data_IF_284910362434
#
_entry.id   IF_284910362434
#
_cell.length_a   1.000
_cell.length_b   1.000
_cell.length_c   1.000
_cell.angle_alpha   90.00
_cell.angle_beta   90.00
_cell.angle_gamma   90.00
#
_symmetry.space_group_name_H-M   'P 1'
#
loop_
_entity.id
_entity.type
_entity.pdbx_description
1 polymer ?
#
# COMPACT_ATOMS: atom_id res chain seq x y z
N UNK A 1 0.14 -72.19 10.13
CA UNK A 1 0.95 -71.81 11.44
C UNK A 1 1.64 -70.62 11.25
N UNK A 2 0.34 -69.32 11.60
CA UNK A 2 0.16 -68.66 12.90
C UNK A 2 1.47 -66.97 13.03
N UNK A 3 0.92 -65.52 12.08
CA UNK A 3 0.12 -65.32 12.78
C UNK A 3 -0.06 -63.99 13.96
N UNK A 4 -0.37 -62.95 13.37
CA UNK A 4 -0.22 -62.25 14.47
C UNK A 4 0.90 -61.07 14.55
N UNK A 5 1.14 -60.01 13.67
CA UNK A 5 0.17 -58.77 13.84
C UNK A 5 0.21 -58.16 14.63
N UNK A 6 1.04 -56.77 14.66
CA UNK A 6 1.12 -55.53 15.68
C UNK A 6 1.80 -54.35 14.59
N UNK A 7 0.78 -53.68 13.49
CA UNK A 7 0.99 -52.18 13.05
C UNK A 7 0.48 -51.69 14.16
N UNK A 8 0.90 -51.07 15.31
CA UNK A 8 0.91 -50.00 16.51
C UNK A 8 1.40 -48.52 16.24
N UNK A 9 0.14 -47.95 15.84
CA UNK A 9 0.13 -46.25 16.16
C UNK A 9 0.57 -45.20 16.09
N UNK A 10 1.69 -45.30 14.58
CA UNK A 10 2.00 -44.14 14.11
C UNK A 10 1.09 -43.08 12.82
N UNK A 11 0.13 -42.97 13.93
CA UNK A 11 -1.05 -42.15 13.37
C UNK A 11 -2.18 -41.17 14.55
N UNK A 12 -1.63 -40.75 15.01
CA UNK A 12 -1.88 -40.03 16.00
C UNK A 12 -0.55 -39.05 16.81
N UNK A 13 0.04 -37.99 16.20
CA UNK A 13 0.73 -36.83 16.57
C UNK A 13 1.39 -35.81 15.67
N UNK A 14 0.47 -35.78 14.76
CA UNK A 14 1.18 -34.37 13.80
C UNK A 14 -0.98 -33.39 13.44
N UNK A 15 -0.86 -33.53 14.29
CA UNK A 15 -2.17 -32.69 15.07
C UNK A 15 -2.63 -31.99 15.81
N UNK A 16 -1.18 -31.76 16.43
CA UNK A 16 -1.60 -30.76 17.61
C UNK A 16 -0.12 -29.75 17.40
N UNK A 17 0.46 -29.45 16.12
CA UNK A 17 1.39 -28.12 16.32
C UNK A 17 0.80 -26.79 15.81
N UNK A 18 -0.55 -26.80 15.97
CA UNK A 18 -1.48 -25.11 15.96
C UNK A 18 -1.18 -25.37 17.29
N UNK A 19 -0.50 -24.72 18.04
CA UNK A 19 -0.53 -24.57 19.59
C UNK A 19 -0.11 -23.46 19.36
N UNK A 20 -1.32 -22.50 19.55
CA UNK A 20 -1.12 -20.65 19.56
C UNK A 20 -0.01 -20.01 18.72
N UNK A 21 -0.43 -19.89 17.45
CA UNK A 21 -0.43 -18.62 17.03
C UNK A 21 -1.81 -17.83 17.58
N UNK A 22 -1.30 -17.31 18.50
CA UNK A 22 -2.39 -16.49 19.74
C UNK A 22 -3.19 -15.46 18.07
N UNK A 23 -4.10 -15.72 17.77
CA UNK A 23 -4.75 -15.32 16.62
C UNK A 23 -4.17 -13.88 16.76
N UNK A 24 -4.16 -13.38 15.54
CA UNK A 24 -3.63 -12.08 14.86
C UNK A 24 -5.34 -12.00 14.12
N UNK A 25 -5.65 -11.81 15.75
CA UNK A 25 -6.40 -10.22 15.95
C UNK A 25 -5.57 -9.65 14.73
N UNK A 26 -6.02 -9.27 13.49
CA UNK A 26 -5.58 -7.61 13.32
C UNK A 26 -6.10 -6.95 14.27
N UNK A 27 -4.97 -6.30 15.37
CA UNK A 27 -5.20 -5.36 16.38
C UNK A 27 -5.92 -4.53 15.36
N UNK A 28 -6.91 -4.01 15.18
CA UNK A 28 -7.68 -2.76 15.46
C UNK A 28 -7.26 -2.44 16.54
N UNK A 29 -5.79 -1.79 16.82
CA UNK A 29 -5.14 -1.20 18.01
C UNK A 29 -6.60 -0.20 17.70
N UNK A 30 -7.42 -0.29 19.25
CA UNK A 30 -8.58 1.01 19.45
C UNK A 30 -7.43 1.58 19.78
N UNK A 31 -7.15 2.69 18.89
CA UNK A 31 -6.51 3.75 18.71
C UNK A 31 -6.35 4.59 20.33
N UNK A 32 -5.62 4.03 20.87
CA UNK A 32 -5.25 5.02 21.89
C UNK A 32 -5.48 6.07 22.12
N UNK A 33 -6.34 6.53 22.56
CA UNK A 33 -7.05 8.39 22.22
C UNK A 33 -5.95 8.77 22.44
N UNK A 34 -4.93 9.23 21.21
CA UNK A 34 -4.42 10.30 21.52
C UNK A 34 -4.78 11.31 22.41
N UNK A 35 -3.87 12.49 23.01
CA UNK A 35 -4.96 13.08 23.92
C UNK A 35 -4.81 14.31 22.97
N UNK A 36 -6.06 15.60 23.46
CA UNK A 36 -6.44 16.86 22.95
C UNK A 36 -5.72 17.67 21.97
N UNK A 37 -4.39 17.68 22.53
CA UNK A 37 -3.07 18.59 22.37
C UNK A 37 -2.25 18.11 21.34
N UNK A 38 -2.04 19.11 20.21
CA UNK A 38 -1.10 18.68 19.06
C UNK A 38 0.28 18.60 19.76
N UNK A 39 0.31 18.47 20.59
CA UNK A 39 2.20 18.10 21.23
C UNK A 39 2.11 16.83 21.43
N UNK A 40 1.20 16.18 22.20
CA UNK A 40 0.85 14.72 22.72
C UNK A 40 0.35 13.75 21.45
N UNK A 41 -0.35 14.70 20.60
CA UNK A 41 -1.15 13.98 19.21
C UNK A 41 0.48 13.65 18.59
N UNK A 42 1.16 14.55 18.55
CA UNK A 42 2.48 13.98 17.82
C UNK A 42 3.27 13.27 18.10
N UNK A 43 3.23 13.08 19.43
CA UNK A 43 4.37 11.94 19.62
C UNK A 43 3.79 10.52 19.80
N UNK A 44 2.06 10.44 19.64
CA UNK A 44 1.18 9.44 20.11
C UNK A 44 1.55 8.88 18.14
N UNK A 45 0.85 10.01 17.24
CA UNK A 45 1.30 9.31 15.74
C UNK A 45 2.90 8.83 15.15
N UNK A 46 3.79 9.38 15.52
CA UNK A 46 4.94 9.41 15.78
C UNK A 46 5.52 7.53 16.27
N UNK A 47 4.77 7.11 16.86
CA UNK A 47 4.69 5.43 17.20
C UNK A 47 3.91 4.94 16.47
N UNK A 48 2.55 5.48 16.38
CA UNK A 48 1.74 4.68 15.31
C UNK A 48 1.79 4.53 13.98
N UNK A 49 2.57 5.31 13.54
CA UNK A 49 2.94 5.30 11.81
C UNK A 49 3.87 4.28 11.33
N UNK A 50 5.01 3.81 12.47
CA UNK A 50 5.32 2.94 12.45
C UNK A 50 4.75 1.27 11.72
N UNK A 51 3.68 1.47 11.67
CA UNK A 51 2.66 0.28 11.66
C UNK A 51 1.80 0.62 10.30
N UNK A 52 1.64 1.63 9.71
CA UNK A 52 0.93 2.22 8.82
C UNK A 52 0.75 3.62 8.73
N UNK A 53 0.10 3.96 7.14
CA UNK A 53 -0.29 5.18 7.28
C UNK A 53 -1.16 6.40 8.04
N UNK A 54 -0.95 7.11 8.82
CA UNK A 54 -1.42 7.30 9.66
C UNK A 54 -2.60 8.66 8.90
N UNK A 55 -4.23 8.29 8.93
CA UNK A 55 -4.56 9.70 8.41
C UNK A 55 -5.77 10.66 9.71
N UNK A 56 -5.68 12.05 9.59
CA UNK A 56 -5.91 12.68 10.58
C UNK A 56 -7.24 13.19 10.19
N UNK A 57 -8.43 13.16 10.87
CA UNK A 57 -9.33 14.24 10.08
C UNK A 57 -9.85 15.44 10.80
N UNK A 58 -9.26 16.71 10.53
CA UNK A 58 -9.58 18.21 11.17
C UNK A 58 -11.34 18.32 10.99
N UNK A 59 -11.43 17.92 12.18
CA UNK A 59 -13.06 18.48 12.49
C UNK A 59 -13.52 19.57 13.52
N UNK A 60 -12.53 20.25 14.19
CA UNK A 60 -12.26 21.13 15.04
C UNK A 60 -11.08 22.08 14.46
N UNK A 61 -10.64 23.30 14.94
CA UNK A 61 -9.37 24.27 14.83
C UNK A 61 -8.55 23.67 16.04
N UNK A 62 -7.31 23.73 15.55
CA UNK A 62 -6.39 23.48 16.39
C UNK A 62 -5.67 24.70 16.49
N UNK A 63 -4.71 24.62 17.74
CA UNK A 63 -4.04 25.50 18.52
C UNK A 63 -2.81 25.24 18.10
N UNK A 64 -2.27 26.66 17.33
CA UNK A 64 -0.51 26.32 17.39
C UNK A 64 0.07 26.14 18.61
N UNK A 65 0.94 24.97 19.49
CA UNK A 65 1.69 25.44 20.10
C UNK A 65 2.96 24.85 19.97
N UNK A 66 3.67 25.68 21.04
CA UNK A 66 5.10 25.99 20.92
C UNK A 66 6.09 23.72 20.57
N UNK A 67 6.56 23.69 19.12
CA UNK A 67 7.27 22.76 19.34
C UNK A 67 8.56 22.63 20.05
N UNK A 68 8.67 21.84 21.27
CA UNK A 68 9.84 21.71 21.50
C UNK A 68 10.96 20.28 21.11
N UNK A 69 11.77 20.23 21.63
CA UNK A 69 12.74 19.63 21.43
C UNK A 69 12.60 18.17 21.18
N UNK A 70 11.25 17.49 22.33
CA UNK A 70 11.15 16.16 21.96
C UNK A 70 10.32 16.60 20.69
N UNK A 71 9.21 17.67 20.50
CA UNK A 71 8.52 17.36 19.68
C UNK A 71 9.17 17.15 18.02
N UNK A 72 10.19 17.81 18.39
CA UNK A 72 11.18 18.06 16.79
C UNK A 72 11.14 16.57 16.40
N UNK A 73 11.94 15.60 17.64
CA UNK A 73 11.75 13.98 17.11
C UNK A 73 10.74 13.24 16.45
N UNK A 74 9.49 13.54 17.23
CA UNK A 74 8.56 12.70 16.29
C UNK A 74 8.47 13.50 15.37
N UNK A 75 7.82 14.51 15.39
CA UNK A 75 8.39 15.33 13.53
C UNK A 75 9.22 14.63 12.81
N UNK A 76 10.62 14.66 13.26
CA UNK A 76 11.56 13.68 12.24
C UNK A 76 11.21 12.53 12.18
N UNK A 77 11.10 11.79 12.98
CA UNK A 77 9.88 10.32 12.93
C UNK A 77 9.13 10.34 12.28
N UNK A 78 7.81 11.22 11.73
CA UNK A 78 6.50 10.81 11.20
C UNK A 78 7.25 11.85 9.49
N UNK A 79 8.48 12.18 9.44
CA UNK A 79 9.27 12.56 7.98
C UNK A 79 9.86 11.47 7.70
N UNK A 80 10.75 10.89 8.28
CA UNK A 80 11.60 9.56 7.69
C UNK A 80 10.75 8.63 7.59
N UNK A 81 9.68 8.07 8.31
CA UNK A 81 9.10 6.88 8.04
C UNK A 81 8.59 6.80 6.42
N UNK A 82 8.13 5.44 6.33
CA UNK A 82 7.99 4.77 5.03
C UNK A 82 6.79 5.11 4.82
N UNK A 83 5.66 4.99 5.93
CA UNK A 83 4.26 5.74 5.77
C UNK A 83 3.79 7.29 5.61
N UNK A 84 3.01 7.55 4.89
CA UNK A 84 2.84 9.09 4.82
C UNK A 84 1.97 9.54 5.91
N UNK A 85 2.03 10.66 6.18
CA UNK A 85 1.05 10.73 7.02
C UNK A 85 0.40 12.18 6.29
N UNK A 86 -1.08 11.40 6.45
CA UNK A 86 -2.48 12.05 5.42
C UNK A 86 -3.36 13.19 6.61
N UNK A 87 -3.03 14.27 6.02
CA UNK A 87 -4.52 15.70 7.15
C UNK A 87 -5.74 15.71 5.87
N UNK A 88 -6.41 15.58 6.70
CA UNK A 88 -8.00 15.64 5.98
C UNK A 88 -8.54 16.59 6.56
N UNK A 89 -9.27 17.77 5.66
CA UNK A 89 -9.87 19.29 6.49
C UNK A 89 -11.85 19.29 5.50
N UNK A 90 -12.52 18.76 6.52
CA UNK A 90 -13.59 18.67 5.69
C UNK A 90 -13.83 20.16 5.62
N UNK A 91 -15.65 19.62 5.05
CA UNK A 91 -16.13 21.06 4.55
C UNK A 91 -16.67 21.66 5.47
N UNK A 92 -16.49 23.34 5.77
CA UNK A 92 -16.80 23.91 6.08
C UNK A 92 -16.23 23.85 7.49
N UNK A 93 -15.08 23.22 7.81
CA UNK A 93 -14.58 22.96 9.08
C UNK A 93 -13.11 23.96 8.70
N UNK A 94 -12.28 24.53 10.00
CA UNK A 94 -11.73 25.43 10.11
C UNK A 94 -10.31 24.44 10.99
N UNK A 95 -8.88 25.09 10.11
CA UNK A 95 -7.76 24.49 10.66
C UNK A 95 -7.27 24.79 11.94
N UNK A 96 -7.39 26.46 12.09
CA UNK A 96 -6.46 26.55 13.38
C UNK A 96 -5.60 26.67 12.88
N UNK A 97 -4.20 27.63 13.55
CA UNK A 97 -2.77 27.69 13.04
C UNK A 97 -2.19 25.76 13.17
N UNK A 98 -2.47 25.55 14.39
CA UNK A 98 -2.38 24.16 14.52
C UNK A 98 -2.25 22.88 13.48
N UNK A 99 -3.61 23.08 12.84
CA UNK A 99 -4.09 22.16 11.69
C UNK A 99 -3.44 22.57 10.60
N UNK A 100 -2.99 23.94 10.31
CA UNK A 100 -2.30 24.51 8.99
C UNK A 100 -1.10 24.01 9.25
N UNK A 101 -0.26 23.63 10.75
CA UNK A 101 0.63 23.03 10.53
C UNK A 101 1.11 22.15 10.41
N UNK A 102 -0.40 20.98 10.43
CA UNK A 102 0.07 19.89 10.47
C UNK A 102 -0.53 19.96 8.92
N UNK A 103 -0.88 20.23 8.22
CA UNK A 103 -1.20 20.77 6.62
C UNK A 103 0.27 20.87 5.92
N UNK A 104 1.36 21.57 6.73
CA UNK A 104 2.77 21.28 6.03
C UNK A 104 3.35 20.26 6.46
N UNK A 105 3.25 19.66 7.69
CA UNK A 105 3.97 18.59 8.12
C UNK A 105 3.61 17.11 6.77
N UNK A 106 2.34 17.24 6.45
CA UNK A 106 1.66 15.77 5.65
C UNK A 106 2.10 16.42 4.90
N UNK A 107 2.47 14.86 4.09
CA UNK A 107 2.98 14.37 3.00
C UNK A 107 1.64 14.16 1.63
N UNK A 108 0.65 13.90 2.75
CA UNK A 108 -0.71 13.79 1.39
C UNK A 108 -1.55 15.18 2.45
N UNK A 109 -2.07 15.68 1.47
CA UNK A 109 -2.84 16.65 1.79
C UNK A 109 -4.59 16.81 1.27
N UNK A 110 -5.72 16.56 1.86
CA UNK A 110 -6.88 16.55 1.29
C UNK A 110 -7.98 17.23 2.08
N UNK A 111 -8.23 18.71 1.12
CA UNK A 111 -8.72 19.42 1.16
C UNK A 111 -10.18 19.72 0.85
N UNK A 112 -11.48 20.02 1.62
CA UNK A 112 -12.52 20.26 0.98
C UNK A 112 -12.49 21.36 0.41
N UNK A 113 -13.06 22.35 -0.60
CA UNK A 113 -12.68 23.31 -1.99
C UNK A 113 -13.08 24.88 -0.33
N UNK A 114 -14.41 24.20 -0.03
CA UNK A 114 -15.48 24.87 0.99
C UNK A 114 -14.54 25.04 2.62
N UNK A 115 -13.21 24.44 2.71
CA UNK A 115 -12.54 24.09 4.22
C UNK A 115 -11.75 25.93 4.32
N UNK A 116 -11.58 26.35 5.78
CA UNK A 116 -11.01 27.41 6.20
C UNK A 116 -10.07 27.31 6.38
N UNK A 117 -8.38 27.81 5.85
CA UNK A 117 -7.42 27.34 6.29
C UNK A 117 -6.51 28.63 6.70
N UNK A 118 -6.23 28.36 8.59
CA UNK A 118 -5.89 29.97 8.99
C UNK A 118 -4.45 29.73 8.83
N UNK A 119 -3.88 31.30 8.10
CA UNK A 119 -2.85 31.31 7.95
C UNK A 119 -1.57 31.01 9.15
N UNK A 120 -0.52 30.74 8.91
CA UNK A 120 0.23 30.40 10.20
C UNK A 120 1.10 32.36 10.33
N UNK A 121 0.76 32.91 11.72
CA UNK A 121 2.02 33.97 11.88
C UNK A 121 2.92 33.79 12.02
N UNK A 122 4.29 34.82 11.71
CA UNK A 122 5.59 34.87 11.39
C UNK A 122 6.34 33.80 12.50
N UNK A 123 5.50 33.96 13.68
CA UNK A 123 6.18 33.33 14.81
C UNK A 123 5.98 31.66 14.86
N UNK A 124 4.95 31.36 14.70
CA UNK A 124 4.95 29.91 14.45
C UNK A 124 5.71 29.46 13.20
N UNK A 125 5.28 30.03 12.00
CA UNK A 125 6.46 29.66 10.30
C UNK A 125 7.58 29.63 10.68
N UNK A 126 8.13 30.83 11.52
CA UNK A 126 9.67 30.75 11.39
C UNK A 126 9.79 29.21 12.61
N UNK A 127 9.55 28.90 13.12
CA UNK A 127 9.97 27.42 14.18
C UNK A 127 9.81 26.62 13.36
N UNK A 128 8.69 26.77 12.49
CA UNK A 128 8.26 25.48 11.44
C UNK A 128 9.69 25.44 10.42
N UNK A 129 10.15 26.83 9.72
CA UNK A 129 11.68 26.61 8.99
C UNK A 129 12.54 26.62 9.09
N UNK A 130 12.84 26.77 10.96
CA UNK A 130 13.92 26.40 10.96
C UNK A 130 13.94 24.90 11.76
N UNK A 131 13.04 24.00 11.80
CA UNK A 131 12.60 22.69 12.04
C UNK A 131 12.83 21.87 10.78
N UNK A 132 13.06 22.63 9.10
CA UNK A 132 13.23 22.63 7.65
C UNK A 132 12.18 21.58 7.45
N UNK A 133 11.13 22.63 7.73
CA UNK A 133 9.91 21.50 7.25
C UNK A 133 9.17 21.99 6.30
N UNK A 134 9.88 23.39 6.01
CA UNK A 134 9.76 24.15 4.17
C UNK A 134 10.70 23.76 3.71
N UNK A 135 11.62 23.36 3.75
CA UNK A 135 12.72 22.81 2.82
C UNK A 135 11.87 21.88 2.30
N UNK A 136 12.14 22.23 0.53
CA UNK A 136 11.53 21.69 -0.76
C UNK A 136 9.93 21.83 -0.67
N UNK A 137 9.18 22.64 0.14
CA UNK A 137 7.87 23.47 0.27
C UNK A 137 8.03 24.50 0.28
N UNK A 138 9.00 25.27 0.15
CA UNK A 138 8.67 26.88 0.42
C UNK A 138 7.37 27.41 -0.58
N UNK A 139 6.96 27.61 -1.93
CA UNK A 139 5.91 28.03 -2.11
C UNK A 139 4.59 27.34 -1.44
N UNK A 140 4.22 26.33 -0.39
CA UNK A 140 3.50 26.26 0.27
C UNK A 140 3.43 27.07 1.78
N UNK A 141 4.43 26.49 1.95
CA UNK A 141 5.28 27.75 3.22
C UNK A 141 4.38 29.08 3.21
N UNK A 142 4.92 29.88 2.11
CA UNK A 142 4.76 30.66 1.49
C UNK A 142 3.40 31.40 1.27
N UNK A 143 2.64 30.45 0.69
CA UNK A 143 0.95 30.68 0.73
C UNK A 143 0.41 30.69 2.39
N UNK A 144 0.87 29.60 3.02
CA UNK A 144 0.12 29.37 4.19
C UNK A 144 0.74 30.69 5.49
N UNK A 145 1.68 31.62 5.12
CA UNK A 145 2.47 32.52 5.83
C UNK A 145 1.56 33.77 6.00
N UNK A 146 0.97 34.57 7.45
CA UNK A 146 -0.43 35.08 7.42
C UNK A 146 0.70 36.27 7.25
N UNK A 147 0.12 37.47 6.84
CA UNK A 147 1.06 38.89 7.37
C UNK A 147 -0.07 39.64 8.67
N UNK A 148 0.61 40.07 9.42
CA UNK A 148 0.28 40.64 10.36
C UNK A 148 -0.10 39.98 11.64
N UNK A 149 -0.95 40.56 12.65
CA UNK A 149 -0.92 39.67 13.53
C UNK A 149 -2.35 38.68 13.98
N UNK A 150 -3.91 39.23 12.47
CA UNK A 150 -4.94 38.73 12.16
C UNK A 150 -4.70 38.17 10.98
N UNK A 151 -4.07 37.16 10.48
CA UNK A 151 -3.83 36.99 8.98
C UNK A 151 -5.40 36.65 8.27
N UNK A 152 -5.44 37.31 6.88
CA UNK A 152 -6.65 36.65 6.39
C UNK A 152 -6.48 35.39 5.93
N UNK A 153 -7.82 33.80 6.40
CA UNK A 153 -7.66 32.85 5.70
C UNK A 153 -7.72 32.29 4.65
N UNK A 154 -7.61 31.67 4.32
CA UNK A 154 -7.37 31.00 2.77
C UNK A 154 -8.61 29.70 2.80
N UNK A 155 -9.32 30.19 1.32
CA UNK A 155 -9.86 28.78 1.52
C UNK A 155 -8.97 27.79 0.81
N UNK A 156 -9.59 26.48 1.30
CA UNK A 156 -9.31 24.79 1.04
C UNK A 156 -9.10 25.01 -0.57
N UNK A 157 -10.25 25.57 -1.72
CA UNK A 157 -9.85 25.91 -2.90
C UNK A 157 -8.61 26.67 -3.34
N UNK A 158 -8.04 27.39 -2.81
CA UNK A 158 -6.78 28.06 -2.98
C UNK A 158 -5.07 27.16 -2.53
N UNK A 159 -5.53 26.01 -2.01
CA UNK A 159 -4.60 25.16 -1.46
C UNK A 159 -4.70 24.22 -3.12
N UNK A 160 -5.83 23.83 -3.38
CA UNK A 160 -6.31 22.74 -4.09
C UNK A 160 -5.71 23.28 -6.02
N UNK A 161 -6.43 24.89 -6.17
CA UNK A 161 -5.61 25.45 -7.90
C UNK A 161 -4.06 25.42 -7.47
N UNK A 162 -3.47 25.87 -6.34
CA UNK A 162 -2.02 25.81 -6.11
C UNK A 162 -1.74 24.51 -6.02
N UNK A 163 -1.62 23.43 -6.17
CA UNK A 163 -1.86 21.62 -6.41
C UNK A 163 -1.14 21.37 -5.00
N UNK A 164 -1.12 22.23 -4.18
CA UNK A 164 -0.41 22.11 -2.52
C UNK A 164 -1.86 20.43 -2.03
N UNK A 165 -3.01 20.86 -2.42
CA UNK A 165 -3.55 19.91 -1.93
C UNK A 165 -4.95 19.21 -2.95
N UNK A 166 -5.11 17.79 -2.44
CA UNK A 166 -5.94 17.02 -4.01
C UNK A 166 -7.80 17.75 -2.83
N UNK A 167 -8.40 17.32 -3.80
CA UNK A 167 -10.02 17.92 -3.63
C UNK A 167 -10.64 17.01 -2.97
N UNK A 168 -10.96 16.99 -1.46
CA UNK A 168 -11.46 15.99 -0.36
C UNK A 168 -13.04 15.96 -1.83
N UNK A 169 -13.65 16.56 -1.86
CA UNK A 169 -14.99 16.01 -2.52
C UNK A 169 -14.83 15.36 -3.76
N UNK A 170 -14.03 15.43 -4.30
CA UNK A 170 -13.68 14.76 -5.54
C UNK A 170 -13.15 12.81 -5.32
N UNK A 171 -12.49 12.90 -4.11
CA UNK A 171 -11.27 12.07 -3.60
C UNK A 171 -12.08 11.15 -2.63
N UNK A 172 -13.25 11.21 -2.35
CA UNK A 172 -13.96 10.72 -0.73
C UNK A 172 -14.19 9.10 -1.43
N UNK A 173 -13.78 8.39 -2.31
CA UNK A 173 -14.08 7.14 -2.73
C UNK A 173 -12.65 6.40 -2.77
N UNK A 174 -11.52 7.01 -2.35
CA UNK A 174 -10.16 6.43 -2.52
C UNK A 174 -9.14 6.14 -1.15
N UNK A 175 -10.05 6.75 -0.18
CA UNK A 175 -9.42 6.65 1.39
C UNK A 175 -10.72 5.94 2.19
N UNK A 176 -11.20 5.53 1.87
CA UNK A 176 -12.37 4.54 2.63
C UNK A 176 -11.74 4.02 4.04
N UNK A 177 -11.64 4.30 4.99
CA UNK A 177 -11.19 3.46 5.71
C UNK A 177 -11.36 1.82 5.91
N UNK A 178 -10.88 1.14 6.43
CA UNK A 178 -10.81 -0.43 6.47
C UNK A 178 -11.81 -0.42 7.41
N UNK A 179 -13.48 -1.23 7.07
CA UNK A 179 -14.26 -1.22 8.43
C UNK A 179 -13.39 -2.22 9.38
N UNK A 180 -13.32 -0.87 10.58
CA UNK A 180 -12.56 -2.04 11.83
C UNK A 180 -11.81 -0.48 11.90
N UNK A 181 -11.23 0.26 11.17
CA UNK A 181 -10.30 1.52 11.82
C UNK A 181 -11.02 2.59 12.55
N UNK A 182 -11.15 2.34 13.64
CA UNK A 182 -11.85 3.57 14.44
C UNK A 182 -11.72 4.85 14.40
N UNK A 183 -11.90 5.90 13.64
CA UNK A 183 -11.78 7.53 13.65
C UNK A 183 -11.93 7.57 14.99
N UNK A 184 -10.89 8.33 15.53
CA UNK A 184 -10.69 8.83 16.94
C UNK A 184 -11.64 9.96 16.88
N UNK A 185 -13.30 9.49 17.07
CA UNK A 185 -14.12 10.54 16.99
C UNK A 185 -14.47 11.28 18.39
N UNK A 186 -14.16 12.53 19.15
CA UNK A 186 -14.17 13.35 19.96
C UNK A 186 -15.61 12.40 20.87
N UNK A 187 -15.86 12.59 21.70
CA UNK A 187 -17.70 12.69 22.48
C UNK A 187 -17.77 14.41 22.75
N UNK A 188 -18.83 14.34 21.48
CA UNK A 188 -19.42 16.15 21.73
C UNK A 188 -19.81 16.50 23.65
N UNK A 189 -19.04 17.78 23.82
CA UNK A 189 -19.42 18.04 25.43
C UNK A 189 -20.91 18.47 25.20
N UNK A 190 -21.33 17.93 25.94
CA UNK A 190 -23.49 17.88 26.15
C UNK A 190 -23.03 18.96 27.09
N UNK A 191 -23.95 19.96 26.35
CA UNK A 191 -24.15 21.80 26.74
C UNK A 191 -25.39 21.41 27.93
N UNK A 192 -24.93 20.85 28.82
CA UNK A 192 -26.24 20.96 29.85
C UNK A 192 -26.14 22.44 30.44
N UNK A 193 -27.49 23.21 30.14
CA UNK A 193 -28.16 24.21 30.78
C UNK A 193 -28.22 24.40 32.47
N UNK A 194 -27.62 25.03 33.35
CA UNK A 194 -27.79 25.31 34.57
C UNK A 194 -29.26 25.85 34.86
N UNK A 195 -29.94 24.81 35.42
CA UNK A 195 -31.25 24.88 35.72
C UNK A 195 -31.20 24.97 37.33
N UNK A 196 -31.38 26.34 38.19
CA UNK A 196 -31.17 25.94 39.67
C UNK A 196 -32.30 24.76 40.08
N UNK A 197 -32.21 24.39 41.58
CA UNK A 197 -32.50 23.36 42.23
C UNK A 197 -33.75 24.23 43.22
N UNK A 198 -35.34 24.10 42.96
CA UNK A 198 -35.84 24.63 44.43
C UNK A 198 -36.47 23.21 44.96
N UNK A 199 -36.47 23.29 46.13
CA UNK A 199 -36.49 22.22 46.93
C UNK A 199 -38.04 21.52 46.75
N UNK A 200 -38.25 20.15 47.25
CA UNK A 200 -39.44 19.50 47.43
C UNK A 200 -39.09 17.97 47.79
N UNK A 201 -39.76 17.46 48.51
CA UNK A 201 -39.67 16.36 49.17
C UNK A 201 -40.89 15.36 47.89
N UNK A 202 -41.03 14.55 47.74
CA UNK A 202 -40.90 12.98 48.89
C UNK A 202 -40.83 11.41 48.32
N UNK A 203 -40.20 10.57 48.78
CA UNK A 203 -40.18 9.06 48.88
C UNK A 203 -41.37 8.26 48.03
N UNK A 204 -41.49 7.62 47.25
CA UNK A 204 -41.15 5.98 47.43
C UNK A 204 -40.68 4.94 46.21
N UNK A 205 -40.61 4.15 46.91
CA UNK A 205 -40.01 2.74 46.42
C UNK A 205 -40.57 2.05 45.43
N UNK A 206 -39.90 1.76 44.53
CA UNK A 206 -40.51 0.64 43.33
C UNK A 206 -39.38 0.04 43.50
N UNK A 207 -39.19 -1.40 43.67
CA UNK A 207 -37.70 -2.39 43.14
C UNK A 207 -38.56 -2.96 41.78
N UNK A 208 -37.72 -2.00 40.52
CA UNK A 208 -37.99 -2.36 39.48
C UNK A 208 -36.62 -3.64 39.15
N UNK A 209 -37.48 -4.91 38.60
CA UNK A 209 -36.66 -6.17 38.54
C UNK A 209 -35.83 -5.40 36.85
N UNK A 210 -34.65 -5.54 37.06
CA UNK A 210 -33.18 -5.49 36.68
C UNK A 210 -33.58 -6.98 35.27
N UNK A 211 -34.62 -6.58 34.18
CA UNK A 211 -34.18 -6.92 33.14
C UNK A 211 -32.86 -6.83 32.37
N UNK A 212 -31.56 -7.69 32.80
CA UNK A 212 -30.25 -7.65 31.95
C UNK A 212 -31.10 -7.23 30.74
N UNK A 213 -31.20 -6.18 29.59
CA UNK A 213 -30.98 -5.91 28.38
C UNK A 213 -29.93 -6.55 27.02
N UNK A 214 -30.01 -8.00 27.20
CA UNK A 214 -29.36 -8.64 26.57
C UNK A 214 -30.19 -8.48 25.07
N UNK A 215 -29.66 -7.71 23.89
CA UNK A 215 -30.57 -7.06 22.91
C UNK A 215 -30.72 -8.41 22.09
N UNK A 216 -31.84 -8.62 21.60
CA UNK A 216 -31.58 -10.08 20.27
C UNK A 216 -30.65 -9.72 19.39
N UNK A 217 -30.58 -9.07 19.06
CA UNK A 217 -29.57 -8.57 18.01
C UNK A 217 -27.81 -8.97 18.50
N UNK A 218 -27.32 -8.57 19.62
CA UNK A 218 -26.13 -9.79 19.78
C UNK A 218 -26.19 -11.02 19.82
N UNK A 219 -27.67 -11.79 20.26
CA UNK A 219 -28.23 -12.89 19.93
C UNK A 219 -27.45 -14.05 18.21
N UNK A 220 -28.58 -12.63 17.55
CA UNK A 220 -28.46 -13.03 15.79
C UNK A 220 -27.03 -12.89 15.03
N UNK A 221 -26.41 -12.56 15.74
CA UNK A 221 -24.91 -12.11 15.56
C UNK A 221 -24.11 -13.37 15.67
N UNK A 222 -24.42 -13.65 16.71
CA UNK A 222 -23.84 -15.00 17.40
C UNK A 222 -23.94 -16.27 16.40
N UNK A 223 -25.26 -16.63 16.23
CA UNK A 223 -25.51 -17.64 15.46
C UNK A 223 -25.15 -17.36 13.86
N UNK A 224 -25.95 -16.19 13.15
CA UNK A 224 -24.94 -15.68 11.90
C UNK A 224 -23.44 -16.04 11.69
N UNK A 225 -22.60 -15.91 12.96
CA UNK A 225 -21.22 -16.20 12.85
C UNK A 225 -20.58 -17.89 13.19
N UNK A 226 -21.51 -18.53 13.72
CA UNK A 226 -21.28 -19.63 14.57
C UNK A 226 -21.63 -20.50 12.92
N UNK A 227 -23.06 -20.01 12.27
CA UNK A 227 -23.06 -20.90 10.83
C UNK A 227 -22.32 -20.44 9.88
N UNK A 228 -21.80 -19.16 9.79
CA UNK A 228 -20.38 -18.60 8.33
C UNK A 228 -19.53 -19.68 9.03
N UNK A 229 -18.65 -20.42 10.39
CA UNK A 229 -17.88 -21.01 11.03
C UNK A 229 -18.18 -22.62 9.93
N UNK A 230 -19.03 -22.90 10.29
CA UNK A 230 -19.79 -24.23 9.80
C UNK A 230 -19.78 -24.17 8.18
N UNK A 231 -20.06 -23.06 7.88
CA UNK A 231 -20.25 -23.30 6.33
C UNK A 231 -18.71 -23.25 6.02
N UNK A 232 -17.80 -22.57 6.18
CA UNK A 232 -16.26 -22.75 5.77
C UNK A 232 -15.37 -23.67 6.49
N UNK A 233 -15.77 -24.37 7.12
CA UNK A 233 -15.65 -25.67 7.45
C UNK A 233 -15.87 -27.16 6.72
N UNK A 234 -17.10 -26.87 6.26
CA UNK A 234 -17.65 -28.20 5.38
C UNK A 234 -17.12 -27.68 4.00
N UNK A 235 -17.24 -26.51 3.07
CA UNK A 235 -15.72 -26.12 2.14
C UNK A 235 -14.82 -26.62 2.38
N UNK A 236 -13.75 -26.38 3.69
CA UNK A 236 -12.62 -27.10 3.52
C UNK A 236 -12.33 -28.32 3.15
N UNK A 237 -13.26 -28.91 4.41
CA UNK A 237 -13.55 -30.61 3.49
C UNK A 237 -14.00 -31.16 1.81
N UNK A 238 -14.53 -30.16 1.53
CA UNK A 238 -15.19 -30.34 0.12
C UNK A 238 -13.28 -30.34 -0.76
N UNK A 239 -12.38 -29.14 -0.01
CA UNK A 239 -11.61 -29.19 -1.17
C UNK A 239 -10.90 -29.86 -0.96
N UNK A 240 -10.60 -30.99 0.40
CA UNK A 240 -9.59 -31.91 0.97
C UNK A 240 -10.21 -33.09 0.02
N UNK A 241 -11.40 -33.31 0.28
CA UNK A 241 -12.28 -34.87 -0.12
C UNK A 241 -12.09 -34.51 -1.74
N UNK A 242 -12.02 -33.41 -2.59
CA UNK A 242 -11.94 -32.98 -3.86
C UNK A 242 -10.10 -33.08 -4.60
N UNK A 243 -9.79 -32.86 -3.81
CA UNK A 243 -7.88 -33.67 -3.99
C UNK A 243 -7.50 -34.66 -3.41
N UNK A 244 -8.34 -35.39 -4.11
CA UNK A 244 -8.13 -37.41 -4.13
C UNK A 244 -6.39 -37.20 -5.08
N UNK A 245 -5.70 -38.36 -4.36
CA UNK A 245 -4.31 -38.29 -5.46
C UNK A 245 -4.61 -38.97 -6.51
N UNK A 246 -4.12 -37.74 -7.47
CA UNK A 246 -3.55 -37.55 -8.46
C UNK A 246 -2.60 -38.95 -8.64
N UNK A 247 -2.70 -39.66 -9.34
CA UNK A 247 -1.60 -40.75 -9.45
C UNK A 247 -1.07 -40.10 -10.54
N UNK A 248 0.27 -39.61 -10.06
CA UNK A 248 1.57 -38.92 -10.85
C UNK A 248 1.62 -40.48 -11.19
N UNK A 249 1.81 -40.63 -12.71
CA UNK A 249 2.14 -41.46 -13.89
C UNK A 249 3.57 -40.78 -13.46
N UNK A 250 4.58 -42.01 -12.80
CA UNK A 250 6.32 -42.00 -13.43
C UNK A 250 6.36 -42.69 -14.51
N UNK A 251 6.92 -41.40 -15.42
CA UNK A 251 7.48 -41.54 -16.83
C UNK A 251 8.52 -42.36 -16.76
N UNK A 252 8.83 -43.43 -17.22
CA UNK A 252 9.77 -44.64 -17.31
C UNK A 252 11.16 -43.61 -18.03
N UNK A 253 12.08 -44.15 -17.15
CA UNK A 253 13.73 -43.08 -17.67
C UNK A 253 14.05 -44.15 -18.96
N UNK A 254 14.20 -43.01 -19.84
CA UNK A 254 15.25 -43.56 -21.14
C UNK A 254 16.50 -44.10 -20.60
N UNK A 255 16.77 -45.25 -21.22
CA UNK A 255 18.17 -45.67 -21.50
C UNK A 255 19.65 -45.11 -21.79
N UNK A 256 20.61 -45.43 -21.38
CA UNK A 256 21.89 -45.20 -22.38
C UNK A 256 22.32 -46.37 -22.92
N UNK A 257 22.10 -46.08 -24.72
CA UNK A 257 22.45 -46.97 -25.45
C UNK A 257 24.33 -47.12 -25.76
N UNK A 258 24.54 -47.99 -25.32
CA UNK A 258 26.18 -48.72 -24.66
C UNK A 258 26.46 -49.76 -26.11
N UNK A 259 27.69 -49.42 -26.75
CA UNK A 259 28.25 -49.76 -27.86
C UNK A 259 28.48 -51.41 -28.56
N UNK A 260 29.06 -51.45 -29.57
CA UNK A 260 29.39 -52.36 -30.29
C UNK A 260 29.11 -52.47 -32.12
N UNK A 261 29.44 -52.58 -33.05
CA UNK A 261 31.11 -52.71 -33.41
C UNK A 261 31.50 -52.70 -34.63
N UNK A 262 32.51 -52.13 -35.12
CA UNK A 262 33.18 -51.98 -36.52
C UNK A 262 33.17 -52.97 -37.86
N UNK A 263 34.20 -52.97 -38.79
CA UNK A 263 35.26 -52.35 -39.48
C UNK A 263 35.37 -52.08 -40.51
N UNK A 264 36.32 -51.57 -40.86
CA UNK A 264 37.40 -51.39 -41.79
C UNK A 264 37.07 -50.90 -43.24
N UNK A 265 37.98 -49.91 -43.44
CA UNK A 265 39.04 -50.27 -45.04
C UNK A 265 39.27 -48.78 -45.04
N UNK A 266 41.00 -49.08 -45.61
CA UNK A 266 41.77 -48.10 -46.22
C UNK A 266 41.78 -46.83 -46.86
N UNK A 267 42.24 -46.05 -46.98
CA UNK A 267 43.82 -45.23 -47.56
C UNK A 267 43.27 -44.96 -49.14
N UNK A 268 43.85 -44.21 -49.59
CA UNK A 268 45.51 -42.79 -49.43
C UNK A 268 45.12 -41.80 -49.89
N UNK A 269 46.06 -40.88 -48.65
CA UNK A 269 47.30 -40.31 -49.71
C UNK A 269 47.44 -38.92 -50.10
N UNK A 270 47.62 -37.66 -49.46
CA UNK A 270 48.49 -36.87 -50.43
C UNK A 270 49.35 -36.29 -49.05
N UNK A 271 50.34 -35.67 -49.51
CA UNK A 271 51.92 -35.72 -48.66
C UNK A 271 51.88 -33.58 -48.57
N UNK A 272 52.95 -33.60 -47.85
CA UNK A 272 53.40 -32.70 -47.58
C UNK A 272 52.50 -31.45 -47.05
N UNK A 273 53.89 -30.58 -46.20
CA UNK A 273 55.28 -30.12 -45.29
C UNK A 273 54.90 -29.36 -45.18
N UNK A 274 55.70 -28.85 -43.31
CA UNK A 274 55.81 -27.93 -42.80
C UNK A 274 55.34 -27.05 -41.60
N UNK A 275 55.77 -27.74 -40.58
CA UNK A 275 56.67 -27.16 -39.42
C UNK A 275 56.20 -25.74 -39.11
N UNK A 276 56.37 -25.48 -37.46
CA UNK A 276 56.47 -25.72 -36.83
C UNK A 276 56.27 -24.67 -35.33
N UNK A 277 56.10 -24.79 -34.11
CA UNK A 277 56.27 -24.18 -32.69
C UNK A 277 54.88 -23.40 -32.91
N UNK A 278 54.52 -23.60 -31.79
CA UNK A 278 53.87 -22.72 -30.54
C UNK A 278 52.76 -22.96 -29.73
N UNK A 279 52.79 -23.57 -28.45
CA UNK A 279 51.29 -24.01 -27.91
C UNK A 279 50.66 -22.55 -28.14
N UNK A 280 49.52 -22.76 -28.50
CA UNK A 280 48.36 -21.95 -28.49
C UNK A 280 46.74 -22.89 -28.05
N UNK A 281 46.46 -22.52 -26.52
CA UNK A 281 45.53 -22.84 -26.31
C UNK A 281 43.98 -22.77 -27.25
N UNK A 282 43.79 -23.94 -28.05
CA UNK A 282 42.73 -23.38 -28.45
C UNK A 282 40.99 -23.60 -27.76
N UNK A 283 40.67 -22.69 -27.40
CA UNK A 283 39.55 -22.09 -26.51
C UNK A 283 38.65 -22.66 -27.96
N UNK A 284 38.09 -23.85 -27.89
CA UNK A 284 37.21 -24.38 -28.90
C UNK A 284 35.90 -23.52 -28.46
N UNK A 285 35.74 -22.27 -29.29
CA UNK A 285 34.90 -21.23 -29.72
C UNK A 285 33.52 -21.87 -29.88
N UNK A 286 32.43 -23.16 -28.62
CA UNK A 286 31.77 -22.81 -29.01
C UNK A 286 30.55 -21.76 -29.72
N UNK A 287 30.40 -22.12 -31.00
CA UNK A 287 29.63 -21.48 -31.47
C UNK A 287 28.19 -21.51 -31.24
N UNK A 288 28.29 -21.16 -29.68
CA UNK A 288 26.57 -21.20 -29.87
C UNK A 288 25.57 -20.80 -31.11
N UNK A 289 24.98 -21.31 -31.13
CA UNK A 289 24.06 -21.39 -32.50
C UNK A 289 23.19 -20.43 -31.61
N UNK A 290 23.07 -19.15 -32.48
CA UNK A 290 21.93 -18.29 -32.08
C UNK A 290 20.83 -19.13 -31.67
N UNK A 291 20.55 -19.48 -30.27
CA UNK A 291 18.98 -19.61 -30.35
C UNK A 291 18.08 -18.66 -30.59
N UNK A 292 17.06 -19.19 -31.50
CA UNK A 292 16.14 -18.48 -32.07
C UNK A 292 15.46 -17.59 -31.03
N UNK A 293 15.64 -16.10 -30.92
CA UNK A 293 15.33 -15.22 -30.18
C UNK A 293 13.83 -15.51 -30.34
N UNK A 294 13.12 -16.08 -29.67
CA UNK A 294 11.64 -16.28 -29.49
C UNK A 294 11.15 -14.75 -28.43
N UNK A 295 12.00 -13.68 -29.33
CA UNK A 295 11.33 -12.36 -28.69
C UNK A 295 10.39 -11.53 -28.94
N UNK A 296 9.36 -12.01 -28.17
CA UNK A 296 8.10 -11.31 -29.14
C UNK A 296 8.22 -9.63 -29.46
N UNK A 297 8.28 -9.40 -30.50
CA UNK A 297 8.90 -8.63 -31.46
C UNK A 297 7.90 -7.19 -30.88
N UNK A 298 8.22 -6.13 -30.72
CA UNK A 298 7.04 -5.07 -29.57
C UNK A 298 7.39 -4.03 -30.96
N UNK A 299 6.10 -4.15 -31.34
CA UNK A 299 5.88 -3.09 -32.43
C UNK A 299 5.90 -1.80 -32.74
N UNK A 300 6.39 -1.47 -33.27
CA UNK A 300 6.30 0.90 -33.05
C UNK A 300 4.91 1.02 -32.29
N UNK A 301 5.51 1.77 -31.42
CA UNK A 301 4.31 2.92 -30.68
C UNK A 301 2.90 3.16 -31.38
N UNK A 302 2.32 2.35 -30.79
CA UNK A 302 0.51 3.16 -31.41
C UNK A 302 0.54 4.45 -31.04
N UNK A 303 -0.38 5.15 -31.76
CA UNK A 303 -1.03 6.36 -32.37
C UNK A 303 -2.01 6.59 -31.01
N UNK A 304 -2.73 5.49 -30.62
CA UNK A 304 -3.29 5.67 -29.88
C UNK A 304 -2.98 4.59 -28.34
N UNK A 305 -2.24 5.31 -27.66
CA UNK A 305 -1.56 4.60 -26.05
C UNK A 305 -2.81 5.58 -25.21
N UNK A 306 -2.49 4.66 -24.04
CA UNK A 306 -3.26 4.92 -22.92
C UNK A 306 -2.37 5.58 -21.60
N UNK A 307 -2.67 6.10 -20.99
CA UNK A 307 -1.58 6.75 -19.48
C UNK A 307 -1.89 6.00 -19.05
N UNK A 308 -0.80 5.00 -18.13
CA UNK A 308 -0.82 4.24 -16.70
C UNK A 308 0.03 4.75 -15.70
N UNK A 309 0.01 4.24 -14.45
CA UNK A 309 0.70 4.62 -13.51
C UNK A 309 1.87 3.60 -13.52
N UNK A 310 2.93 3.96 -13.57
CA UNK A 310 3.85 2.29 -12.71
C UNK A 310 3.74 2.33 -11.25
N UNK A 311 3.19 1.02 -11.19
CA UNK A 311 3.01 0.37 -9.86
C UNK A 311 4.56 -0.71 -9.50
N UNK A 312 5.55 -1.03 -10.34
CA UNK A 312 6.57 -2.33 -10.11
C UNK A 312 7.81 -1.71 -11.27
N UNK A 313 8.50 -1.83 -10.58
CA UNK A 313 10.35 -1.80 -11.72
C UNK A 313 10.58 -3.07 -12.15
N UNK A 314 9.63 -3.86 -12.19
CA UNK A 314 10.55 -5.24 -12.66
C UNK A 314 10.41 -5.43 -13.97
N UNK A 315 11.57 -5.33 -14.68
CA UNK A 315 11.46 -5.68 -15.82
C UNK A 315 12.39 -7.19 -16.36
N UNK A 316 12.03 -8.00 -17.34
CA UNK A 316 10.93 -7.05 -18.72
C UNK A 316 9.54 -7.17 -18.22
N UNK A 317 9.12 -7.78 -17.15
CA UNK A 317 7.44 -7.50 -16.93
C UNK A 317 7.20 -7.04 -15.64
N UNK A 318 6.34 -5.82 -15.73
CA UNK A 318 5.86 -5.15 -14.13
C UNK A 318 4.20 -5.03 -14.39
N UNK A 319 4.14 -4.40 -13.17
CA UNK A 319 2.70 -4.02 -13.48
C UNK A 319 2.46 -2.41 -13.16
N UNK A 320 1.01 -1.88 -14.17
CA UNK A 320 0.82 -0.72 -14.23
C UNK A 320 -0.81 -0.32 -13.83
N UNK A 321 -0.91 0.30 -13.39
CA UNK A 321 -2.50 1.02 -12.95
C UNK A 321 -2.82 1.27 -14.21
N UNK A 322 -4.29 1.25 -14.66
CA UNK A 322 -4.77 1.89 -15.83
C UNK A 322 -6.05 1.69 -15.14
N UNK A 323 -7.04 2.74 -15.03
CA UNK A 323 -8.41 3.13 -14.98
C UNK A 323 -8.79 2.43 -13.23
N UNK A 324 -7.36 2.15 -12.71
CA UNK A 324 -7.73 2.09 -10.93
C UNK A 324 -7.56 0.73 -11.00
N UNK A 325 -6.84 -0.35 -12.24
CA UNK A 325 -7.08 -1.54 -12.21
C UNK A 325 -5.84 -1.70 -12.43
N UNK A 326 -4.85 -2.77 -11.94
CA UNK A 326 -3.98 -3.31 -11.90
C UNK A 326 -3.52 -4.31 -12.77
N UNK A 327 -2.67 -4.48 -13.85
CA UNK A 327 -2.40 -4.85 -15.33
C UNK A 327 -1.02 -5.30 -15.33
N UNK A 328 -0.76 -5.94 -16.14
CA UNK A 328 0.59 -6.84 -16.26
C UNK A 328 0.91 -6.12 -17.53
N UNK A 329 2.46 -5.62 -17.17
CA UNK A 329 2.91 -4.84 -18.35
C UNK A 329 4.01 -5.61 -18.88
N UNK A 330 4.34 -5.16 -20.02
CA UNK A 330 6.30 -5.62 -20.68
C UNK A 330 6.37 -4.68 -21.27
N UNK A 331 7.71 -4.17 -20.81
CA UNK A 331 7.98 -3.18 -21.46
C UNK A 331 8.46 -3.23 -23.00
N UNK A 332 7.92 -2.02 -23.04
CA UNK A 332 8.51 -2.26 -24.54
C UNK A 332 9.88 -2.19 -24.93
N UNK A 333 10.53 -1.49 -24.32
CA UNK A 333 12.22 -1.19 -24.94
C UNK A 333 12.84 -1.45 -24.02
N UNK A 334 13.39 -3.31 -24.39
CA UNK A 334 14.49 -3.91 -23.38
C UNK A 334 15.79 -3.15 -22.84
N UNK A 335 16.03 -2.46 -23.68
CA UNK A 335 17.46 -1.44 -23.29
C UNK A 335 17.08 -0.41 -22.48
N UNK A 336 15.86 -0.23 -22.05
CA UNK A 336 15.69 1.26 -21.14
C UNK A 336 15.05 0.76 -19.66
N UNK A 337 15.56 0.78 -18.87
CA UNK A 337 14.84 0.52 -17.77
C UNK A 337 13.48 1.14 -17.59
N UNK A 338 12.41 0.70 -16.47
CA UNK A 338 11.00 0.53 -16.37
C UNK A 338 11.51 2.54 -15.67
N UNK A 339 10.35 3.45 -15.95
CA UNK A 339 10.43 4.38 -14.96
C UNK A 339 10.37 4.18 -13.36
N UNK A 340 10.62 4.98 -12.67
CA UNK A 340 10.23 4.69 -10.69
C UNK A 340 8.53 4.31 -10.99
N UNK A 341 7.98 3.62 -9.47
CA UNK A 341 6.92 3.14 -9.16
C UNK A 341 5.73 4.62 -8.76
N UNK A 342 4.96 5.38 -9.22
CA UNK A 342 4.00 6.55 -9.66
C UNK A 342 4.67 7.23 -11.11
N UNK A 343 5.28 6.70 -11.68
CA UNK A 343 5.67 7.49 -13.00
C UNK A 343 4.90 7.17 -13.71
N UNK A 344 4.54 8.27 -14.66
CA UNK A 344 3.52 7.61 -15.98
C UNK A 344 4.32 6.70 -17.52
N UNK A 345 3.46 5.91 -17.39
CA UNK A 345 3.71 5.54 -18.66
C UNK A 345 2.86 5.44 -20.12
N UNK A 346 3.32 5.29 -21.17
CA UNK A 346 2.02 4.72 -22.00
C UNK A 346 2.12 3.47 -22.39
N UNK A 347 0.58 3.29 -22.44
CA UNK A 347 0.37 1.64 -22.37
C UNK A 347 -0.06 0.96 -23.62
N UNK A 348 -0.39 0.19 -24.06
CA UNK A 348 -1.28 -0.34 -25.56
C UNK A 348 -1.08 -1.74 -25.03
N UNK A 349 -2.55 -2.32 -25.85
CA UNK A 349 -3.11 -4.02 -25.99
C UNK A 349 -2.04 -4.41 -26.87
N UNK A 350 -1.34 -5.81 -26.19
CA UNK A 350 -0.92 -6.31 -27.07
C UNK A 350 -1.61 -6.95 -28.61
N UNK A 351 -0.76 -6.97 -29.69
CA UNK A 351 -1.47 -7.77 -31.20
C UNK A 351 -2.03 -9.09 -30.84
N UNK A 352 -1.43 -9.70 -30.31
CA UNK A 352 -2.05 -11.16 -29.86
C UNK A 352 -3.63 -10.83 -29.38
N UNK A 353 -4.47 -11.46 -30.00
CA UNK A 353 -5.84 -11.56 -29.53
C UNK A 353 -5.81 -12.83 -28.94
N UNK A 354 -6.09 -12.04 -27.49
CA UNK A 354 -6.05 -12.92 -26.38
C UNK A 354 -5.24 -13.06 -25.07
N UNK A 355 -4.17 -11.69 -25.49
CA UNK A 355 -3.12 -11.28 -24.29
C UNK A 355 -3.36 -10.41 -23.01
N UNK A 356 -3.77 -10.17 -21.92
CA UNK A 356 -4.38 -9.96 -20.92
C UNK A 356 -2.64 -8.90 -20.76
N UNK A 357 -2.38 -9.24 -21.89
CA UNK A 357 -0.64 -8.41 -21.23
C UNK A 357 -0.72 -6.97 -22.08
N UNK A 358 -0.11 -6.02 -21.29
CA UNK A 358 -0.09 -4.32 -22.16
C UNK A 358 1.02 -4.83 -22.41
N UNK A 359 1.60 -3.69 -23.49
CA UNK A 359 3.10 -3.09 -23.48
C UNK A 359 3.15 -1.65 -22.93
N UNK A 360 4.13 -1.99 -22.17
CA UNK A 360 4.11 -0.42 -21.76
C UNK A 360 5.66 0.43 -22.28
N UNK A 361 5.40 1.73 -22.94
CA UNK A 361 6.36 2.71 -23.32
C UNK A 361 6.50 3.30 -22.15
N UNK A 362 7.35 3.97 -22.22
CA UNK A 362 8.17 4.97 -21.31
C UNK A 362 8.31 6.13 -22.06
N UNK A 363 7.88 8.01 -21.13
CA UNK A 363 7.49 9.00 -21.82
C UNK A 363 8.50 9.21 -22.37
N UNK A 364 8.41 9.71 -23.61
CA UNK A 364 9.12 10.10 -24.68
C UNK A 364 9.51 11.45 -24.00
N UNK A 365 10.58 11.49 -23.98
CA UNK A 365 11.34 13.15 -23.29
C UNK A 365 10.89 14.75 -23.93
N UNK A 366 10.10 13.93 -24.63
CA UNK A 366 9.69 15.52 -25.26
C UNK A 366 8.05 15.87 -25.30
N UNK A 367 7.50 14.94 -23.69
CA UNK A 367 6.04 15.29 -23.65
C UNK A 367 6.16 15.87 -22.25
N UNK A 368 7.46 16.66 -21.27
CA UNK A 368 7.20 16.95 -20.14
C UNK A 368 6.87 18.03 -20.31
N UNK A 369 6.82 18.72 -21.10
CA UNK A 369 7.34 20.63 -21.51
C UNK A 369 5.55 21.35 -22.02
N UNK A 370 4.71 20.38 -22.07
CA UNK A 370 3.73 20.56 -22.83
C UNK A 370 2.29 20.74 -21.93
N UNK A 371 2.14 20.62 -20.92
CA UNK A 371 0.86 19.99 -20.01
C UNK A 371 1.32 20.47 -18.23
N UNK A 372 1.18 21.65 -18.02
CA UNK A 372 0.90 22.67 -17.23
C UNK A 372 -0.08 23.04 -17.07
N UNK A 373 -1.27 22.84 -16.86
CA UNK A 373 -2.69 23.56 -17.15
C UNK A 373 -2.33 24.73 -16.11
N UNK A 374 -2.22 26.11 -16.95
CA UNK A 374 -2.23 27.23 -15.93
C UNK A 374 -4.12 27.57 -15.55
#
# INVERSE_FOLDING_TARGET
>A
MGAIGRLSFLGVLVGMAVALVPGMTSAGAAAASCDDRLTEQLECWAEVIKDGPVVITLNAPLKYEDIGERQRHAIETLREDRHPLVVQVRNGKRTGEGGTALLVLAEGRLVHPEATIDRLRPGPLNKLRAAGLCAGQEPLCGLVEGEGDQPEPLDGKALIDAGFAADLSTHVDAINPVPGAQNPSRPEPSTAEPKSPTAGKTSAEAIGRKNSGYSDATWTALWMGLLLALLLLAFVIVIRRSRGPVAVGHRPAMSPGRALGGPARAAPAHAARGGGVSGDERTARLRVAPVPRHGRQVGARPTHARTAVVRTELHPQGYVELDRVLRRAVWAEPGRPPPAPGGLVDVADARERDSDVLYAFPPTAARHAKGTPR
#
